data_IF_174840091684
#
_entry.id   IF_174840091684
#
_cell.length_a   1.000
_cell.length_b   1.000
_cell.length_c   1.000
_cell.angle_alpha   90.00
_cell.angle_beta   90.00
_cell.angle_gamma   90.00
#
_symmetry.space_group_name_H-M   'P 1'
#
loop_
_entity.id
_entity.type
_entity.pdbx_description
1 polymer ?
#
# COMPACT_ATOMS: atom_id res chain seq x y z
N UNK A 1 29.44 32.73 -23.52
CA UNK A 1 29.53 31.91 -22.78
C UNK A 1 27.70 31.50 -23.14
N UNK A 2 27.31 30.35 -23.13
CA UNK A 2 26.32 29.92 -23.45
C UNK A 2 25.68 29.03 -22.41
N UNK A 3 25.09 29.13 -21.86
CA UNK A 3 24.02 28.09 -20.48
C UNK A 3 23.48 27.19 -21.71
N UNK A 4 23.60 25.75 -21.78
CA UNK A 4 23.11 25.20 -22.05
C UNK A 4 21.62 24.32 -20.78
N UNK A 5 20.78 24.56 -20.75
CA UNK A 5 19.71 24.38 -19.73
C UNK A 5 19.33 22.75 -20.34
N UNK A 6 19.63 21.73 -19.94
CA UNK A 6 19.46 20.64 -19.53
C UNK A 6 18.06 20.04 -19.55
N UNK A 7 17.37 20.02 -20.41
CA UNK A 7 15.80 19.42 -20.20
C UNK A 7 15.60 18.45 -19.42
N UNK A 8 14.52 19.18 -18.09
CA UNK A 8 13.95 18.14 -17.35
C UNK A 8 13.15 17.13 -18.20
N UNK A 9 13.53 15.73 -17.84
CA UNK A 9 12.46 14.94 -18.82
C UNK A 9 11.58 14.46 -17.52
N UNK A 10 10.18 14.35 -18.29
CA UNK A 10 8.96 14.04 -17.78
C UNK A 10 8.99 12.54 -17.88
N UNK A 11 9.60 11.85 -16.63
CA UNK A 11 9.81 10.33 -16.71
C UNK A 11 8.46 9.77 -16.45
N UNK A 12 7.73 9.50 -17.57
CA UNK A 12 7.13 8.23 -17.41
C UNK A 12 7.51 6.93 -17.09
N UNK A 13 6.44 6.67 -15.40
CA UNK A 13 6.91 6.24 -14.10
C UNK A 13 7.37 4.76 -14.97
N UNK A 14 8.95 4.67 -14.86
CA UNK A 14 9.59 3.29 -15.42
C UNK A 14 9.03 1.89 -14.63
N UNK A 15 8.76 1.00 -15.89
CA UNK A 15 8.15 -0.29 -14.70
C UNK A 15 9.52 -0.87 -14.16
N UNK A 16 8.60 -1.13 -12.75
CA UNK A 16 9.36 -1.94 -12.03
C UNK A 16 10.68 -2.44 -11.80
N UNK A 17 12.08 -2.17 -11.66
CA UNK A 17 12.83 -3.44 -12.03
C UNK A 17 12.45 -4.67 -11.15
N UNK A 18 13.07 -5.93 -11.79
CA UNK A 18 12.83 -7.21 -11.25
C UNK A 18 13.18 -7.12 -9.48
N UNK A 19 13.69 -6.33 -9.05
CA UNK A 19 14.00 -6.12 -7.65
C UNK A 19 13.12 -5.07 -6.62
N UNK A 20 12.85 -4.29 -7.53
CA UNK A 20 12.03 -2.93 -6.90
C UNK A 20 10.43 -3.80 -5.79
N UNK A 21 11.30 -3.05 -4.76
CA UNK A 21 9.73 -3.04 -3.63
C UNK A 21 8.83 -1.81 -3.36
N UNK A 22 7.46 -2.68 -4.09
CA UNK A 22 6.59 -1.58 -4.10
C UNK A 22 5.97 -1.60 -2.86
N UNK A 23 5.10 -0.43 -2.33
CA UNK A 23 4.43 -0.76 -0.69
C UNK A 23 3.72 0.04 -1.28
N UNK A 24 1.92 -0.65 -0.88
CA UNK A 24 1.16 0.15 -1.07
C UNK A 24 0.19 0.36 0.75
N UNK A 25 0.08 1.33 0.67
CA UNK A 25 -0.47 2.03 2.09
C UNK A 25 -2.10 2.46 1.91
N UNK A 26 -2.74 1.18 2.30
CA UNK A 26 -4.02 2.13 2.79
C UNK A 26 -5.07 2.39 3.83
N UNK A 27 -5.73 3.07 3.94
CA UNK A 27 -6.21 3.73 5.31
C UNK A 27 -7.71 3.56 4.97
N UNK A 28 -8.42 3.03 6.02
CA UNK A 28 -9.60 2.71 6.02
C UNK A 28 -10.20 2.93 7.58
N UNK A 29 -10.97 4.14 7.46
CA UNK A 29 -12.00 4.55 8.12
C UNK A 29 -13.22 3.97 8.71
N UNK A 30 -13.64 3.06 9.58
CA UNK A 30 -14.54 2.10 9.79
C UNK A 30 -15.51 3.11 10.51
N UNK A 31 -17.16 2.34 10.15
CA UNK A 31 -18.63 2.99 10.57
C UNK A 31 -18.57 2.07 12.26
N UNK A 32 -19.01 2.99 12.88
CA UNK A 32 -19.75 2.61 13.86
C UNK A 32 -20.32 1.66 14.05
N UNK A 33 -19.67 0.22 14.30
CA UNK A 33 -20.85 -0.97 14.75
C UNK A 33 -19.77 -2.02 13.68
N UNK A 34 -19.46 -1.58 12.40
CA UNK A 34 -18.85 -2.32 11.40
C UNK A 34 -17.09 -2.84 12.70
N UNK A 35 -16.56 -2.71 13.08
CA UNK A 35 -15.13 -3.05 13.46
C UNK A 35 -14.91 -4.40 13.36
N UNK A 36 -15.95 -4.98 13.56
CA UNK A 36 -16.16 -6.90 13.79
C UNK A 36 -15.95 -7.56 12.44
N UNK A 37 -16.98 -6.50 12.04
CA UNK A 37 -17.04 -7.40 10.09
C UNK A 37 -15.91 -7.24 9.22
N UNK A 38 -15.62 -5.22 9.55
CA UNK A 38 -14.31 -5.31 8.70
C UNK A 38 -12.92 -5.88 8.81
N UNK A 39 -12.74 -6.20 10.62
CA UNK A 39 -11.39 -7.44 10.61
C UNK A 39 -12.06 -8.92 10.08
N UNK A 40 -13.36 -9.34 10.15
CA UNK A 40 -13.24 -10.24 9.65
C UNK A 40 -12.85 -10.78 7.86
N UNK A 41 -13.15 -9.18 7.27
CA UNK A 41 -13.27 -9.19 5.86
C UNK A 41 -11.28 -8.93 5.72
N UNK A 42 -10.57 -7.91 6.42
CA UNK A 42 -9.96 -7.71 6.48
C UNK A 42 -8.54 -9.09 6.88
N UNK A 43 -8.77 -10.17 7.42
CA UNK A 43 -7.78 -10.95 7.25
C UNK A 43 -8.65 -11.93 6.36
N UNK A 44 -9.40 -11.80 5.91
CA UNK A 44 -9.61 -12.68 4.33
C UNK A 44 -9.03 -11.79 3.47
N UNK A 45 -9.08 -10.46 3.07
CA UNK A 45 -8.17 -10.01 2.29
C UNK A 45 -6.56 -10.34 2.66
N UNK A 46 -6.00 -10.18 3.32
CA UNK A 46 -4.73 -10.20 3.89
C UNK A 46 -4.02 -11.50 3.86
N UNK A 47 -4.99 -12.93 3.67
CA UNK A 47 -4.76 -14.08 3.39
C UNK A 47 -5.11 -14.17 1.77
N UNK A 48 -5.73 -13.30 1.11
CA UNK A 48 -5.72 -13.91 -0.26
C UNK A 48 -4.48 -12.79 -0.98
N UNK A 49 -3.88 -12.13 -0.56
CA UNK A 49 -2.71 -10.95 -1.06
C UNK A 49 -1.77 -11.84 -0.84
N UNK A 50 -1.45 -12.76 0.37
CA UNK A 50 -0.26 -13.20 0.67
C UNK A 50 0.11 -14.54 -0.57
N UNK A 51 -1.28 -14.80 -0.94
CA UNK A 51 -0.90 -15.92 -1.69
C UNK A 51 -0.29 -15.33 -3.05
N UNK A 52 -0.20 -13.81 -3.40
CA UNK A 52 0.11 -13.83 -4.77
C UNK A 52 1.61 -13.77 -5.13
N UNK A 53 2.62 -14.01 -6.21
CA UNK A 53 3.52 -14.03 -5.88
C UNK A 53 4.27 -12.54 -5.96
N UNK A 54 5.33 -13.06 -5.63
CA UNK A 54 6.33 -11.39 -5.02
C UNK A 54 5.81 -10.64 -4.18
N UNK A 55 4.32 -11.02 -3.26
CA UNK A 55 4.03 -11.12 -1.74
C UNK A 55 5.55 -10.98 -0.50
N UNK A 56 5.96 -10.10 0.05
CA UNK A 56 6.83 -9.84 0.94
C UNK A 56 6.17 -9.27 2.40
N UNK A 57 5.10 -9.29 2.12
CA UNK A 57 4.15 -9.18 3.88
C UNK A 57 3.04 -7.63 4.07
N UNK A 58 2.56 -8.28 4.88
CA UNK A 58 1.70 -6.88 5.52
C UNK A 58 1.67 -6.82 6.82
N UNK A 59 1.35 -5.77 7.30
CA UNK A 59 1.57 -5.04 8.47
C UNK A 59 0.52 -4.37 8.52
N UNK A 60 -0.73 -4.33 9.66
CA UNK A 60 -1.93 -3.56 9.96
C UNK A 60 -1.32 -2.71 11.21
N UNK A 61 -1.55 -1.34 11.20
CA UNK A 61 -1.53 -0.28 11.99
C UNK A 61 -3.24 -0.17 12.91
N UNK A 62 -3.16 -0.28 13.91
CA UNK A 62 -5.06 0.05 14.37
C UNK A 62 -4.64 1.54 15.15
N UNK A 63 -5.40 1.97 14.85
CA UNK A 63 -5.65 3.39 15.61
C UNK A 63 -7.13 3.96 15.64
N UNK A 64 -7.49 6.05 15.51
CA UNK A 64 -8.66 6.03 15.79
C UNK A 64 -8.22 7.16 15.04
N UNK A 65 -9.61 7.64 14.37
CA UNK A 65 -9.33 9.23 13.73
C UNK A 65 -10.50 9.78 13.27
N UNK A 66 -10.54 10.69 14.41
CA UNK A 66 -12.39 11.58 14.39
C UNK A 66 -13.43 10.49 15.71
N UNK A 67 -13.09 9.95 16.01
CA UNK A 67 -13.18 8.92 16.91
C UNK A 67 -13.88 7.88 16.78
N UNK A 68 -13.80 7.19 15.34
CA UNK A 68 -13.79 6.15 14.36
C UNK A 68 -12.45 4.96 14.14
N UNK A 69 -12.53 4.03 14.64
CA UNK A 69 -11.61 3.47 14.39
C UNK A 69 -10.96 3.00 12.68
N UNK A 70 -9.30 3.52 13.06
CA UNK A 70 -8.80 3.60 11.53
C UNK A 70 -7.81 2.27 11.54
N UNK A 71 -7.81 1.35 10.76
CA UNK A 71 -6.67 0.80 9.87
C UNK A 71 -6.00 0.92 8.68
N UNK A 72 -4.46 1.41 8.70
CA UNK A 72 -3.95 1.93 8.33
C UNK A 72 -2.95 0.01 7.64
N UNK A 73 -2.84 0.03 6.46
CA UNK A 73 -2.46 -1.79 6.34
C UNK A 73 -1.36 -1.07 5.10
N UNK A 74 -0.01 -1.78 5.27
CA UNK A 74 1.25 -1.77 4.82
C UNK A 74 1.19 -2.80 4.07
N UNK A 75 1.20 -3.17 2.56
CA UNK A 75 1.58 -4.14 1.66
C UNK A 75 2.65 -3.82 0.81
N UNK A 76 3.56 -5.14 1.12
CA UNK A 76 4.90 -5.01 0.30
C UNK A 76 5.22 -5.97 -1.23
N UNK A 77 5.39 -5.40 -2.05
CA UNK A 77 5.54 -6.44 -2.82
C UNK A 77 7.01 -6.19 -3.81
N UNK A 78 7.61 -7.24 -4.30
CA UNK A 78 8.43 -7.33 -5.32
C UNK A 78 8.06 -7.41 -6.76
N UNK A 79 8.59 -7.28 -7.92
CA UNK A 79 8.13 -7.63 -9.32
C UNK A 79 8.92 -9.03 -9.45
N UNK A 80 8.13 -9.63 -10.35
CA UNK A 80 8.48 -11.14 -10.36
C UNK A 80 8.67 -11.15 -11.50
#
# INVERSE_FOLDING_TARGET
MSESQTVESTASPARPGFDEIVTLVVKHRIKVGQEAAYEAWLRRTVRVAGQWPGHLGVDVVRGKQGGLALFTCVLRFCST
#
